data_IF_192023487753
#
_entry.id   IF_192023487753
#
_cell.length_a   1.000
_cell.length_b   1.000
_cell.length_c   1.000
_cell.angle_alpha   90.00
_cell.angle_beta   90.00
_cell.angle_gamma   90.00
#
_symmetry.space_group_name_H-M   'P 1'
#
loop_
_entity.id
_entity.type
_entity.pdbx_description
1 polymer ?
#
# COMPACT_ATOMS: atom_id res chain seq x y z
N UNK A 1 16.63 -0.98 14.72
CA UNK A 1 15.70 -1.14 15.41
C UNK A 1 15.67 -0.66 16.59
N UNK A 2 16.48 -0.99 17.22
CA UNK A 2 16.55 -0.74 18.83
C UNK A 2 16.32 0.76 19.50
N UNK A 3 16.68 1.67 18.35
CA UNK A 3 16.64 3.39 18.60
C UNK A 3 15.68 3.73 18.49
N UNK A 4 14.66 3.22 17.50
CA UNK A 4 13.58 3.18 17.23
C UNK A 4 12.17 3.10 18.01
N UNK A 5 12.35 2.17 18.38
CA UNK A 5 11.69 1.09 19.46
C UNK A 5 11.55 2.26 20.81
N UNK A 6 12.95 2.74 21.15
CA UNK A 6 13.40 3.70 22.53
C UNK A 6 12.58 4.83 22.37
N UNK A 7 12.56 5.53 20.97
CA UNK A 7 11.95 6.55 20.55
C UNK A 7 9.74 6.60 20.61
N UNK A 8 9.97 5.23 20.25
CA UNK A 8 8.20 4.65 20.80
C UNK A 8 8.03 4.95 21.81
N UNK A 9 8.68 4.26 22.89
CA UNK A 9 8.57 4.48 24.20
C UNK A 9 8.46 5.52 24.68
N UNK A 10 9.78 6.62 24.65
CA UNK A 10 9.83 7.84 24.82
C UNK A 10 8.44 8.58 24.73
N UNK A 11 7.80 8.57 23.03
CA UNK A 11 6.70 9.39 22.53
C UNK A 11 5.25 8.70 23.42
N UNK A 12 5.62 7.64 24.32
CA UNK A 12 4.20 7.02 25.10
C UNK A 12 4.03 6.21 24.09
N UNK A 13 3.96 5.59 23.11
CA UNK A 13 3.63 5.14 21.83
C UNK A 13 3.28 3.30 22.32
N UNK A 14 4.68 2.62 22.88
CA UNK A 14 4.86 1.41 23.47
C UNK A 14 5.28 1.44 24.98
N UNK A 15 5.25 0.24 25.24
CA UNK A 15 6.10 -0.08 26.83
C UNK A 15 6.72 -1.34 26.71
N UNK A 16 8.42 -1.31 27.43
CA UNK A 16 8.86 -3.22 26.96
C UNK A 16 8.89 -2.92 28.60
N UNK A 17 8.50 -3.89 28.68
CA UNK A 17 8.51 -5.49 29.73
C UNK A 17 9.45 -6.02 30.26
N UNK A 18 10.29 -6.44 30.88
CA UNK A 18 11.06 -8.09 30.79
C UNK A 18 9.90 -9.12 30.75
N UNK A 19 9.78 -9.49 29.55
CA UNK A 19 9.66 -11.38 29.79
C UNK A 19 9.40 -11.64 30.99
N UNK A 20 8.65 -12.69 31.78
CA UNK A 20 8.96 -13.17 32.78
C UNK A 20 9.42 -14.74 32.08
N UNK A 21 8.98 -15.05 30.80
CA UNK A 21 9.62 -16.49 30.79
C UNK A 21 11.17 -16.43 30.05
N UNK A 22 11.72 -15.37 29.94
CA UNK A 22 12.88 -14.71 29.50
C UNK A 22 14.00 -15.19 30.81
N UNK A 23 15.00 -16.49 30.31
CA UNK A 23 15.93 -16.95 30.93
C UNK A 23 17.23 -15.60 30.67
N UNK A 24 17.39 -15.01 29.93
CA UNK A 24 18.11 -13.56 29.23
C UNK A 24 17.85 -12.66 29.16
N UNK A 25 16.29 -12.29 30.45
CA UNK A 25 15.71 -10.48 30.60
C UNK A 25 15.26 -10.17 29.62
N UNK A 26 14.74 -10.75 28.07
CA UNK A 26 14.40 -10.19 26.71
C UNK A 26 13.21 -9.54 27.47
N UNK A 27 13.09 -8.41 26.41
CA UNK A 27 12.35 -7.34 26.75
C UNK A 27 11.13 -7.35 25.38
N UNK A 28 9.66 -7.63 25.76
CA UNK A 28 8.69 -7.26 24.94
C UNK A 28 7.83 -5.88 24.98
N UNK A 29 7.79 -5.74 23.65
CA UNK A 29 7.33 -4.24 23.14
C UNK A 29 5.72 -4.51 23.33
N UNK A 30 4.81 -3.61 23.95
CA UNK A 30 3.32 -3.33 24.00
C UNK A 30 2.98 -2.10 23.39
N UNK A 31 1.96 -2.28 22.87
CA UNK A 31 1.38 -0.86 22.25
C UNK A 31 0.31 -0.36 23.34
N UNK A 32 0.39 1.26 23.71
CA UNK A 32 0.40 1.74 24.45
C UNK A 32 -1.53 2.11 23.78
N UNK A 33 -2.48 2.54 24.96
CA UNK A 33 -3.24 3.48 24.42
C UNK A 33 -3.46 4.48 23.17
N UNK A 34 -2.80 5.23 24.14
CA UNK A 34 -2.25 6.55 23.05
C UNK A 34 -1.25 5.74 21.82
N UNK A 35 -0.43 4.78 21.73
CA UNK A 35 0.07 4.03 20.64
C UNK A 35 -0.83 3.75 19.89
N UNK A 36 -1.90 3.12 20.04
CA UNK A 36 -3.10 2.64 18.90
C UNK A 36 -3.85 3.48 18.69
N UNK A 37 -3.91 5.14 19.51
CA UNK A 37 -4.56 5.80 18.67
C UNK A 37 -3.60 6.52 17.94
N UNK A 38 -2.59 6.46 17.64
CA UNK A 38 -1.41 7.41 17.01
C UNK A 38 -1.64 6.56 15.56
N UNK A 39 -1.72 5.33 15.95
CA UNK A 39 -1.34 3.96 14.81
C UNK A 39 -2.64 4.11 14.25
N UNK A 40 -4.15 4.42 14.34
CA UNK A 40 -5.33 4.92 14.21
C UNK A 40 -5.20 6.15 12.66
N UNK A 41 -4.45 7.13 13.65
CA UNK A 41 -4.13 8.76 12.61
C UNK A 41 -3.44 8.36 11.71
N UNK A 42 -2.45 7.72 11.66
CA UNK A 42 -1.15 7.25 10.60
C UNK A 42 -1.92 5.70 9.78
N UNK A 43 -3.43 5.63 10.03
CA UNK A 43 -4.23 4.88 9.41
C UNK A 43 -4.98 5.45 8.29
N UNK A 44 -5.33 6.38 9.47
CA UNK A 44 -6.30 7.46 8.05
C UNK A 44 -5.73 7.91 7.37
N UNK A 45 -4.82 8.85 7.46
CA UNK A 45 -3.62 10.01 7.10
C UNK A 45 -3.50 9.62 5.95
N UNK A 46 -3.44 9.99 5.03
CA UNK A 46 -3.38 10.09 3.21
C UNK A 46 -1.85 10.02 2.98
N UNK A 47 -1.75 9.06 1.82
CA UNK A 47 -0.85 8.93 1.80
C UNK A 47 0.12 9.26 0.54
N UNK A 48 1.45 10.19 0.99
CA UNK A 48 1.79 11.00 -0.22
C UNK A 48 2.64 10.81 -1.57
N UNK A 49 2.06 11.22 -2.91
CA UNK A 49 2.70 10.97 -3.63
C UNK A 49 3.99 10.98 -4.10
N UNK A 50 4.71 9.70 -3.51
CA UNK A 50 6.24 10.00 -3.68
C UNK A 50 6.80 8.45 -4.34
N UNK A 51 7.71 8.01 -4.32
CA UNK A 51 8.42 6.65 -4.93
C UNK A 51 8.19 5.70 -3.63
N UNK A 52 7.41 6.02 -2.47
CA UNK A 52 7.50 5.06 -1.68
C UNK A 52 5.57 4.87 -1.25
N UNK A 53 5.24 5.09 -2.30
CA UNK A 53 3.73 5.39 -1.96
C UNK A 53 3.01 4.14 -2.09
N UNK A 54 3.73 2.91 -2.95
CA UNK A 54 3.10 1.75 -3.14
C UNK A 54 3.50 1.04 -1.70
N UNK A 55 4.83 0.98 -1.34
CA UNK A 55 5.46 0.92 0.30
C UNK A 55 4.26 0.72 1.01
N UNK A 56 3.72 2.27 1.17
CA UNK A 56 3.17 2.72 2.42
C UNK A 56 1.82 2.03 2.11
N UNK A 57 1.13 1.77 1.02
CA UNK A 57 -0.31 1.00 0.99
C UNK A 57 -0.15 -0.08 1.73
N UNK A 58 0.75 -0.89 0.72
CA UNK A 58 0.87 -2.23 1.50
C UNK A 58 1.41 -2.39 2.57
N UNK A 59 1.72 -1.78 3.20
CA UNK A 59 2.02 -1.56 5.00
C UNK A 59 0.84 -1.22 5.69
N UNK A 60 -0.04 -0.29 5.08
CA UNK A 60 -1.45 0.07 5.51
C UNK A 60 -2.41 -1.03 5.15
N UNK A 61 -2.20 -2.32 4.01
CA UNK A 61 -3.02 -3.08 4.41
C UNK A 61 -2.77 -4.51 5.02
N UNK A 62 -1.33 -4.40 5.10
CA UNK A 62 -1.30 -5.05 6.19
C UNK A 62 -1.72 -5.42 7.08
N UNK A 63 -1.93 -3.99 7.34
CA UNK A 63 -2.45 -3.97 9.22
C UNK A 63 -4.40 -3.87 9.06
N UNK A 64 -4.64 -3.79 8.25
CA UNK A 64 -6.23 -4.49 8.16
C UNK A 64 -6.94 -4.94 9.08
N UNK A 65 -5.86 -6.30 9.92
CA UNK A 65 -6.47 -6.74 10.66
C UNK A 65 -6.83 -6.17 12.27
N UNK A 66 -6.20 -4.41 12.11
CA UNK A 66 -6.55 -3.94 13.22
C UNK A 66 -7.14 -2.45 13.54
N UNK A 67 -7.80 -2.25 12.06
CA UNK A 67 -8.61 -1.12 11.84
C UNK A 67 -9.75 -1.05 11.01
N UNK A 68 -10.28 -0.55 11.71
CA UNK A 68 -12.26 -0.72 11.31
C UNK A 68 -13.04 -0.55 9.57
N UNK A 69 -13.73 -1.22 9.34
CA UNK A 69 -13.92 -1.41 7.86
C UNK A 69 -14.17 -0.74 7.37
N UNK A 70 -14.68 0.88 7.60
CA UNK A 70 -14.73 2.37 6.68
C UNK A 70 -13.32 2.30 6.54
N UNK A 71 -12.51 2.59 7.31
CA UNK A 71 -10.98 3.34 6.92
C UNK A 71 -10.22 2.11 6.20
N UNK A 72 -10.72 0.37 5.90
CA UNK A 72 -10.38 -0.32 5.30
C UNK A 72 -10.40 0.04 3.65
N UNK A 73 -11.84 0.39 3.53
CA UNK A 73 -12.24 0.78 2.29
C UNK A 73 -11.78 1.95 2.01
N UNK A 74 -12.07 3.58 2.86
CA UNK A 74 -10.78 4.64 2.43
C UNK A 74 -9.53 4.32 2.14
N UNK A 75 -8.67 3.45 2.64
CA UNK A 75 -7.37 2.83 2.02
C UNK A 75 -7.51 2.35 0.60
N UNK A 76 -8.55 1.15 0.35
CA UNK A 76 -8.59 0.81 -0.48
C UNK A 76 -9.30 1.80 -1.57
N UNK A 77 -10.01 2.76 -1.42
CA UNK A 77 -10.31 3.30 -2.52
C UNK A 77 -9.31 4.47 -3.06
N UNK A 78 -8.64 4.99 -1.96
CA UNK A 78 -7.64 6.08 -2.60
C UNK A 78 -6.38 5.28 -3.06
N UNK A 79 -6.14 4.20 -2.82
CA UNK A 79 -5.27 3.40 -3.32
C UNK A 79 -5.97 3.13 -5.13
N UNK A 80 -7.05 2.34 -5.02
CA UNK A 80 -7.55 2.16 -6.57
C UNK A 80 -7.38 3.19 -7.47
N UNK A 81 -7.74 4.30 -7.46
CA UNK A 81 -7.63 5.70 -7.99
C UNK A 81 -6.02 6.12 -8.01
N UNK A 82 -5.25 5.63 -7.47
CA UNK A 82 -3.97 5.99 -7.62
C UNK A 82 -3.35 5.15 -8.75
N UNK A 83 -3.56 3.97 -8.35
CA UNK A 83 -3.29 2.68 -9.53
C UNK A 83 -4.53 2.91 -10.71
N UNK A 84 -5.45 3.46 -11.13
CA UNK A 84 -6.09 3.95 -12.20
C UNK A 84 -5.93 5.47 -12.83
N UNK A 85 -5.34 6.21 -12.00
CA UNK A 85 -4.31 7.21 -12.45
C UNK A 85 -3.25 6.76 -13.51
N UNK A 86 -2.08 5.71 -12.99
CA UNK A 86 -1.37 5.28 -13.50
C UNK A 86 -1.57 4.62 -14.81
N UNK A 87 -2.45 3.72 -14.55
CA UNK A 87 -2.82 3.05 -15.74
C UNK A 87 -3.40 3.67 -16.75
N UNK A 88 -4.23 4.85 -16.84
CA UNK A 88 -4.66 5.43 -17.64
C UNK A 88 -3.38 6.35 -18.37
N UNK A 89 -2.23 7.14 -17.62
CA UNK A 89 -1.27 7.12 -17.75
C UNK A 89 -0.47 6.55 -18.96
N UNK A 90 -0.36 4.95 -18.94
CA UNK A 90 0.19 3.75 -19.04
C UNK A 90 -0.22 3.77 -20.62
N UNK A 91 -2.16 3.80 -20.80
CA UNK A 91 -2.41 3.40 -21.91
C UNK A 91 -2.43 4.55 -22.60
N UNK A 92 -2.09 5.81 -22.22
CA UNK A 92 -2.29 7.02 -23.13
C UNK A 92 -0.81 6.69 -23.81
N UNK A 93 0.22 6.88 -22.60
CA UNK A 93 2.08 6.77 -23.04
C UNK A 93 1.87 5.64 -24.37
N UNK A 94 1.50 4.41 -24.53
CA UNK A 94 1.08 3.00 -24.98
C UNK A 94 0.57 3.37 -26.22
N UNK A 95 -0.91 3.96 -26.34
CA UNK A 95 -1.09 4.46 -28.03
C UNK A 95 -0.58 5.45 -28.65
N UNK A 96 0.16 6.37 -27.97
CA UNK A 96 0.70 7.33 -28.61
C UNK A 96 2.38 6.55 -29.46
N UNK A 97 3.06 5.78 -28.31
CA UNK A 97 4.50 5.38 -28.92
C UNK A 97 4.17 4.36 -29.96
N UNK A 98 2.80 3.51 -29.99
CA UNK A 98 2.19 2.83 -31.15
C UNK A 98 1.94 3.58 -31.81
N UNK A 99 1.04 4.46 -31.96
CA UNK A 99 0.98 5.29 -33.91
C UNK A 99 2.91 5.37 -33.94
N UNK A 100 3.67 6.16 -33.00
CA UNK A 100 5.25 6.90 -33.53
C UNK A 100 5.61 5.75 -34.42
N UNK A 101 5.91 4.63 -33.79
CA UNK A 101 6.38 3.12 -34.66
C UNK A 101 5.81 2.94 -35.86
N UNK A 102 4.41 3.55 -36.47
CA UNK A 102 4.21 3.13 -37.80
C UNK A 102 4.98 4.13 -38.29
N UNK A 103 5.31 5.66 -37.90
CA UNK A 103 6.01 6.43 -38.27
C UNK A 103 7.84 6.60 -39.02
N UNK A 104 8.02 6.17 -37.70
CA UNK A 104 9.63 6.68 -37.29
C UNK A 104 10.41 5.06 -37.28
N UNK A 105 10.74 4.05 -38.60
CA UNK A 105 11.44 3.41 -38.73
C UNK A 105 12.59 3.64 -38.01
N UNK A 106 13.29 4.61 -38.06
CA UNK A 106 14.82 4.34 -37.44
C UNK A 106 15.25 4.15 -35.95
N UNK A 107 13.82 4.42 -35.13
CA UNK A 107 14.03 4.33 -33.61
C UNK A 107 13.03 2.95 -33.27
N UNK A 108 12.75 1.77 -34.39
CA UNK A 108 11.93 0.90 -33.88
C UNK A 108 12.07 -0.08 -32.76
N UNK A 109 13.10 -0.64 -32.38
CA UNK A 109 13.68 -0.96 -31.74
C UNK A 109 13.56 -0.88 -30.26
N UNK A 110 13.79 0.50 -30.15
CA UNK A 110 13.82 1.27 -29.12
C UNK A 110 12.39 1.95 -28.37
N UNK A 111 11.60 2.08 -29.49
CA UNK A 111 9.94 2.06 -29.21
C UNK A 111 9.31 0.77 -28.61
N UNK A 112 9.46 0.08 -29.39
CA UNK A 112 9.42 -1.42 -29.07
C UNK A 112 9.40 -1.79 -27.69
N UNK A 113 10.34 -1.61 -27.46
CA UNK A 113 11.44 -2.36 -25.79
C UNK A 113 10.56 -1.27 -24.84
N UNK A 114 10.19 0.04 -25.39
CA UNK A 114 9.63 1.21 -24.75
C UNK A 114 7.93 0.48 -24.05
N UNK A 115 6.98 0.15 -25.38
CA UNK A 115 6.10 -0.71 -25.51
C UNK A 115 5.82 -1.88 -24.80
N UNK A 116 6.42 -2.68 -24.71
CA UNK A 116 7.16 -3.91 -23.92
C UNK A 116 6.27 -3.27 -22.21
N UNK A 117 7.36 -2.35 -21.91
CA UNK A 117 7.34 -2.05 -20.59
C UNK A 117 6.32 -1.19 -20.16
N UNK A 118 5.55 -0.53 -20.80
CA UNK A 118 4.04 0.01 -20.70
C UNK A 118 2.87 -0.86 -20.65
N UNK A 119 2.93 -2.37 -21.67
CA UNK A 119 2.45 -3.34 -21.35
C UNK A 119 2.85 -3.87 -19.93
N UNK A 120 3.72 -4.46 -19.57
CA UNK A 120 4.01 -4.72 -18.25
C UNK A 120 3.20 -4.32 -16.85
N UNK A 121 3.37 -2.73 -17.29
CA UNK A 121 3.07 -1.76 -16.46
C UNK A 121 1.25 -2.08 -16.09
N UNK A 122 1.00 -1.91 -17.73
CA UNK A 122 -0.39 -2.17 -17.54
C UNK A 122 -1.22 -3.02 -16.62
N UNK A 123 -0.54 -4.60 -17.30
CA UNK A 123 -0.67 -5.65 -16.46
C UNK A 123 -0.49 -5.73 -14.64
N UNK A 124 0.01 -4.97 -14.81
CA UNK A 124 0.89 -5.08 -12.93
C UNK A 124 -0.71 -4.12 -12.18
N UNK A 125 -1.05 -2.97 -13.22
CA UNK A 125 -2.15 -1.88 -12.55
C UNK A 125 -3.13 -2.56 -12.59
N UNK A 126 -4.02 -3.54 -14.05
CA UNK A 126 -5.27 -4.01 -14.14
C UNK A 126 -5.06 -4.98 -12.87
N UNK A 127 -3.78 -6.15 -12.27
CA UNK A 127 -3.93 -6.90 -11.16
C UNK A 127 -4.37 -6.20 -10.30
N UNK A 128 -3.77 -5.08 -10.12
CA UNK A 128 -3.39 -4.38 -8.38
C UNK A 128 -5.52 -4.02 -8.64
N UNK A 129 -6.00 -3.74 -9.74
CA UNK A 129 -7.10 -3.25 -9.50
C UNK A 129 -8.21 -4.68 -8.60
N UNK A 130 -7.60 -5.25 -9.56
CA UNK A 130 -8.69 -6.83 -9.92
C UNK A 130 -8.78 -7.09 -7.91
N UNK A 131 -6.99 -6.91 -8.03
CA UNK A 131 -7.00 -7.51 -6.29
C UNK A 131 -7.91 -6.76 -5.26
N UNK A 132 -7.69 -5.59 -5.18
CA UNK A 132 -8.71 -4.06 -4.46
C UNK A 132 -9.73 -4.76 -4.47
N UNK A 133 -10.36 -4.78 -5.74
CA UNK A 133 -11.66 -5.41 -5.66
C UNK A 133 -11.88 -6.75 -5.07
N UNK A 134 -10.89 -7.55 -5.24
CA UNK A 134 -11.25 -9.05 -4.23
C UNK A 134 -11.08 -8.24 -2.61
N UNK A 135 -10.27 -7.59 -2.18
CA UNK A 135 -10.24 -7.10 -0.94
C UNK A 135 -11.71 -6.29 -0.68
N UNK A 136 -11.79 -5.35 -0.86
CA UNK A 136 -13.19 -5.22 -0.75
C UNK A 136 -14.67 -6.24 -0.54
N UNK A 137 -14.82 -7.25 -1.65
CA UNK A 137 -15.52 -7.80 -1.60
C UNK A 137 -15.30 -9.06 -0.21
N UNK A 138 -13.88 -9.24 0.04
CA UNK A 138 -13.86 -9.68 1.92
C UNK A 138 -14.33 -9.21 2.74
N UNK A 139 -14.07 -7.95 3.18
CA UNK A 139 -14.38 -6.63 3.59
C UNK A 139 -15.97 -6.59 3.90
N UNK A 140 -16.36 -6.85 2.48
CA UNK A 140 -18.57 -6.63 2.67
C UNK A 140 -18.96 -8.15 3.14
N UNK A 141 -18.03 -9.02 2.79
CA UNK A 141 -18.23 -10.26 3.13
C UNK A 141 -17.86 -10.67 4.87
N UNK A 142 -17.53 -9.62 5.24
CA UNK A 142 -17.19 -10.00 6.73
C UNK A 142 -17.65 -8.90 7.96
N UNK A 143 -18.52 -7.75 7.24
CA UNK A 143 -19.14 -7.16 8.28
C UNK A 143 -20.47 -7.21 7.63
N UNK A 144 -21.15 -8.21 6.52
CA UNK A 144 -22.37 -8.92 6.74
C UNK A 144 -22.30 -9.89 8.00
N UNK A 145 -21.52 -10.96 8.35
CA UNK A 145 -21.05 -12.17 8.79
C UNK A 145 -21.36 -11.40 10.78
N UNK A 146 -21.18 -10.30 11.03
CA UNK A 146 -21.32 -9.56 12.00
C UNK A 146 -22.78 -8.93 12.37
N UNK A 147 -23.64 -9.02 11.82
CA UNK A 147 -24.79 -8.06 11.53
C UNK A 147 -26.13 -9.53 11.66
#
# INVERSE_FOLDING_TARGET
>A
MYPLLRKLEDDGYIIQSADPDSARGEKTAHITDRGREHFQEMMSAPVVADGKRESVYRFKIRAFGEIQPDVQIEILDAFADTVQQDLDEFIRSRNHLQQKLHVDESRAEHLEWTIQTLDLSIALSETKQRWIAGCRRKIALAVKKEN
#
